data_IF_293905367597
#
_entry.id   IF_293905367597
#
_cell.length_a   1.000
_cell.length_b   1.000
_cell.length_c   1.000
_cell.angle_alpha   90.00
_cell.angle_beta   90.00
_cell.angle_gamma   90.00
#
_symmetry.space_group_name_H-M   'P 1'
#
loop_
_entity.id
_entity.type
_entity.pdbx_description
1 polymer ?
#
# COMPACT_ATOMS: atom_id res chain seq x y z
N UNK A 1 -8.19 27.85 5.97
CA UNK A 1 -7.74 28.36 4.25
C UNK A 1 -6.75 27.38 4.43
N UNK A 2 -6.18 26.81 2.70
CA UNK A 2 -5.93 25.59 2.26
C UNK A 2 -4.30 26.93 2.03
N UNK A 3 -3.19 26.33 2.05
CA UNK A 3 -1.56 27.08 1.84
C UNK A 3 -2.17 27.19 0.44
N UNK A 4 -1.04 28.01 -0.10
CA UNK A 4 -1.04 28.69 -1.56
C UNK A 4 0.53 28.26 -1.86
N UNK A 5 1.27 27.77 -1.21
CA UNK A 5 2.64 26.82 -1.24
C UNK A 5 1.91 25.32 -2.10
N UNK A 6 2.73 25.38 -2.91
CA UNK A 6 2.64 23.60 -3.44
C UNK A 6 3.28 22.96 -2.76
N UNK A 7 4.14 23.36 -2.02
CA UNK A 7 4.73 22.63 -1.14
C UNK A 7 4.21 22.05 -0.11
N UNK A 8 3.18 22.56 0.54
CA UNK A 8 2.39 22.55 1.82
C UNK A 8 1.41 20.73 1.29
N UNK A 9 0.83 21.25 -0.13
CA UNK A 9 0.03 20.35 -0.69
C UNK A 9 0.90 18.90 -0.98
N UNK A 10 2.35 18.97 -1.66
CA UNK A 10 2.90 18.20 -1.75
C UNK A 10 3.50 17.46 -0.37
N UNK A 11 3.50 17.84 0.15
CA UNK A 11 3.95 16.91 1.95
C UNK A 11 2.50 16.20 2.43
N UNK A 12 1.58 17.21 2.36
CA UNK A 12 0.48 16.47 3.17
C UNK A 12 -0.05 15.20 2.03
N UNK A 13 -0.02 15.24 0.61
CA UNK A 13 -0.08 13.93 -0.16
C UNK A 13 0.62 13.05 -0.07
N UNK A 14 2.30 13.48 0.15
CA UNK A 14 2.71 11.92 0.75
C UNK A 14 2.84 11.71 1.97
N UNK A 15 1.76 12.43 2.98
CA UNK A 15 1.31 12.09 4.18
C UNK A 15 0.41 11.01 3.95
N UNK A 16 -0.47 11.36 2.93
CA UNK A 16 -1.60 10.38 2.41
C UNK A 16 -1.22 9.27 1.77
N UNK A 17 -0.16 9.24 0.88
CA UNK A 17 0.44 7.87 0.51
C UNK A 17 1.09 7.34 1.37
N UNK A 18 1.98 7.34 2.74
CA UNK A 18 1.85 6.69 4.17
C UNK A 18 0.73 6.37 4.60
N UNK A 19 0.00 7.03 4.98
CA UNK A 19 -1.29 6.18 5.50
C UNK A 19 -1.85 4.97 4.66
N UNK A 20 -1.73 4.86 3.23
CA UNK A 20 -2.76 4.45 2.05
C UNK A 20 -1.66 3.11 2.43
N UNK A 21 -0.48 3.37 2.06
CA UNK A 21 0.79 2.07 2.14
C UNK A 21 0.93 1.42 3.25
N UNK A 22 0.47 2.26 4.86
CA UNK A 22 0.64 1.54 5.96
C UNK A 22 -0.65 0.55 5.98
N UNK A 23 -2.12 0.84 6.23
CA UNK A 23 -3.46 0.05 5.54
C UNK A 23 -3.07 -0.56 4.72
N UNK A 24 -2.19 -0.96 3.44
CA UNK A 24 -1.90 -1.75 2.38
C UNK A 24 -1.28 -2.74 3.12
N UNK A 25 0.05 -1.97 3.80
CA UNK A 25 0.93 -3.71 4.36
C UNK A 25 0.21 -4.37 5.22
N UNK A 26 -0.56 -3.77 5.91
CA UNK A 26 -1.42 -4.69 6.84
C UNK A 26 -3.14 -5.50 6.22
N UNK A 27 -3.00 -5.25 5.11
CA UNK A 27 -4.09 -6.40 4.46
C UNK A 27 -3.03 -7.38 3.93
N UNK A 28 -1.80 -6.92 3.65
CA UNK A 28 -0.92 -8.09 3.13
C UNK A 28 -0.54 -9.16 3.81
N UNK A 29 -0.10 -8.79 5.10
CA UNK A 29 0.63 -9.28 5.94
C UNK A 29 -0.41 -9.60 7.07
N UNK A 30 -1.65 -9.15 7.47
CA UNK A 30 -2.39 -9.87 8.14
C UNK A 30 -3.60 -10.25 7.72
N UNK A 31 -3.82 -10.27 6.38
CA UNK A 31 -4.83 -11.27 5.41
C UNK A 31 -4.69 -11.71 4.40
N UNK A 32 -3.47 -11.55 3.49
CA UNK A 32 -3.33 -12.19 2.42
C UNK A 32 -2.18 -13.41 2.42
N UNK A 33 -1.27 -12.80 3.42
CA UNK A 33 -0.17 -13.62 3.68
C UNK A 33 -0.73 -14.81 4.45
N UNK A 34 -1.13 -14.76 5.95
CA UNK A 34 -2.41 -16.14 6.79
C UNK A 34 -2.84 -16.80 5.49
N UNK A 35 -3.14 -16.59 4.34
CA UNK A 35 -4.13 -16.77 3.66
C UNK A 35 -2.95 -18.01 2.80
N UNK A 36 -2.12 -17.49 2.11
CA UNK A 36 -1.41 -17.72 1.04
C UNK A 36 -0.62 -19.02 2.09
N UNK A 37 -0.44 -18.71 3.40
CA UNK A 37 0.70 -19.63 4.40
C UNK A 37 -0.37 -21.01 4.82
N UNK A 38 -1.80 -20.91 4.70
CA UNK A 38 -2.67 -22.15 4.42
C UNK A 38 -3.19 -23.01 3.34
N UNK A 39 -2.94 -21.94 2.27
CA UNK A 39 -3.26 -22.17 0.75
C UNK A 39 -2.14 -21.89 -0.26
N UNK A 40 -0.78 -22.18 -0.22
CA UNK A 40 -0.24 -21.89 -0.90
C UNK A 40 -0.47 -21.94 -2.81
N UNK A 41 -1.26 -23.36 -2.87
CA UNK A 41 -1.64 -22.93 -4.31
C UNK A 41 -2.88 -22.42 -4.68
N UNK A 42 -3.36 -21.76 -3.69
CA UNK A 42 -5.06 -20.78 -4.04
C UNK A 42 -4.31 -19.38 -5.43
N UNK A 43 -4.99 -19.55 -6.49
CA UNK A 43 -4.21 -18.67 -7.76
C UNK A 43 -5.00 -17.54 -7.21
N UNK A 44 -6.14 -17.43 -6.51
CA UNK A 44 -6.77 -15.93 -6.12
C UNK A 44 -5.95 -15.46 -5.43
N UNK A 45 -5.55 -15.79 -4.53
CA UNK A 45 -4.58 -15.19 -3.23
C UNK A 45 -3.02 -15.25 -3.79
N UNK A 46 -2.58 -15.69 -4.90
CA UNK A 46 -1.57 -15.51 -5.13
C UNK A 46 -1.83 -13.98 -6.44
N UNK A 47 -2.35 -14.50 -7.14
CA UNK A 47 -2.89 -12.88 -7.88
C UNK A 47 -2.86 -11.79 -7.24
N UNK A 48 -3.69 -11.81 -6.12
CA UNK A 48 -3.92 -10.63 -5.18
C UNK A 48 -2.72 -9.56 -4.54
N UNK A 49 -1.80 -11.34 -3.88
CA UNK A 49 -0.66 -11.01 -2.85
C UNK A 49 0.37 -9.91 -4.04
N UNK A 50 0.26 -10.85 -5.21
CA UNK A 50 1.13 -10.43 -5.79
C UNK A 50 0.89 -8.37 -6.72
N UNK A 51 -0.12 -8.30 -7.20
CA UNK A 51 -0.88 -7.04 -7.26
C UNK A 51 -0.69 -6.23 -6.39
N UNK A 52 -1.21 -6.47 -5.25
CA UNK A 52 -0.77 -6.08 -3.30
C UNK A 52 0.35 -5.22 -3.47
N UNK A 53 1.87 -6.42 -3.75
CA UNK A 53 2.92 -5.94 -3.79
C UNK A 53 3.21 -5.01 -4.31
N UNK A 54 3.09 -4.49 -5.94
CA UNK A 54 3.28 -4.05 -7.11
C UNK A 54 2.94 -2.24 -6.32
N UNK A 55 1.41 -2.36 -6.16
CA UNK A 55 0.39 -1.26 -5.50
C UNK A 55 1.75 -0.67 -4.17
N UNK A 56 2.56 -1.33 -3.86
CA UNK A 56 2.90 -1.16 -2.33
C UNK A 56 4.53 -0.84 -2.41
N UNK A 57 4.94 -0.97 -3.73
CA UNK A 57 6.06 -0.61 -4.56
C UNK A 57 6.03 0.47 -4.64
N UNK A 58 5.02 0.88 -5.39
CA UNK A 58 4.64 2.35 -6.09
C UNK A 58 4.15 3.21 -4.63
N UNK A 59 3.34 2.73 -4.09
CA UNK A 59 3.02 3.85 -2.97
C UNK A 59 4.36 4.11 -1.92
N UNK A 60 5.57 3.01 -1.82
CA UNK A 60 6.28 3.58 -1.42
C UNK A 60 7.34 4.65 -1.90
N UNK A 61 6.94 4.35 -3.34
CA UNK A 61 8.17 5.70 -4.32
C UNK A 61 7.75 7.06 -4.30
N UNK A 62 6.54 7.09 -3.59
CA UNK A 62 5.18 8.23 -4.08
C UNK A 62 5.45 9.00 -2.85
N UNK A 63 5.57 7.85 -1.88
CA UNK A 63 5.67 8.41 -0.23
C UNK A 63 6.80 9.63 0.09
N UNK A 64 7.61 9.36 -0.80
CA UNK A 64 8.94 9.73 -0.61
C UNK A 64 9.39 11.11 -0.88
#
# INVERSE_FOLDING_TARGET
MFSDDPADWIEYEKRQFRQILGRLTQVITGTLDPHLARYPHDDWAQLAAAQLTGVRATLSQLAK
#
